data_IF_317861474330
#
_entry.id   IF_317861474330
#
_cell.length_a   1.000
_cell.length_b   1.000
_cell.length_c   1.000
_cell.angle_alpha   90.00
_cell.angle_beta   90.00
_cell.angle_gamma   90.00
#
_symmetry.space_group_name_H-M   'P 1'
#
loop_
_entity.id
_entity.type
_entity.pdbx_description
1 polymer ?
#
# COMPACT_ATOMS: atom_id res chain seq x y z
N UNK A 1 -10.55 -5.95 16.78
CA UNK A 1 -11.08 -5.27 15.37
C UNK A 1 -9.06 -5.10 15.15
N UNK A 2 -8.54 -6.35 15.17
CA UNK A 2 -6.91 -6.12 14.07
C UNK A 2 -7.17 -6.90 13.01
N UNK A 3 -7.65 -7.68 12.29
CA UNK A 3 -7.69 -8.69 10.77
C UNK A 3 -8.00 -7.29 9.81
N UNK A 4 -9.41 -6.39 10.10
CA UNK A 4 -9.70 -5.06 9.11
C UNK A 4 -8.26 -4.25 9.15
N UNK A 5 -7.86 -3.55 10.46
CA UNK A 5 -6.52 -3.05 10.35
C UNK A 5 -5.69 -3.47 9.25
N UNK A 6 -5.26 -4.90 9.56
CA UNK A 6 -4.34 -5.47 8.97
C UNK A 6 -4.80 -5.47 6.98
N UNK A 7 -5.84 -5.40 6.87
CA UNK A 7 -6.67 -5.97 5.62
C UNK A 7 -6.07 -4.41 5.08
N UNK A 8 -7.05 -3.50 5.34
CA UNK A 8 -6.99 -2.37 4.52
C UNK A 8 -5.02 -1.90 4.86
N UNK A 9 -4.30 -1.89 5.89
CA UNK A 9 -2.98 -1.30 5.18
C UNK A 9 -2.06 -2.19 4.52
N UNK A 10 -2.65 -3.56 4.10
CA UNK A 10 -2.15 -4.18 3.32
C UNK A 10 -2.63 -4.15 1.66
N UNK A 11 -4.10 -3.76 1.72
CA UNK A 11 -4.48 -3.26 0.44
C UNK A 11 -3.70 -1.63 -0.17
N UNK A 12 -3.87 -0.59 0.82
CA UNK A 12 -2.50 0.69 0.82
C UNK A 12 -1.85 0.54 0.34
N UNK A 13 -0.82 -0.64 0.57
CA UNK A 13 0.67 -0.79 0.19
C UNK A 13 0.60 -1.46 -1.11
N UNK A 14 -0.52 -1.71 -1.12
CA UNK A 14 0.04 -2.21 -2.90
C UNK A 14 -0.65 -1.56 -4.00
N UNK A 15 -1.54 -0.87 -3.30
CA UNK A 15 -2.39 0.67 -3.95
C UNK A 15 -0.96 1.84 -4.71
N UNK A 16 0.34 1.52 -3.72
CA UNK A 16 1.39 2.45 -4.55
C UNK A 16 2.62 1.26 -4.97
N UNK A 17 2.16 0.21 -5.57
CA UNK A 17 3.05 -0.60 -6.42
C UNK A 17 4.01 -1.05 -4.93
N UNK A 18 3.47 -1.23 -4.16
CA UNK A 18 4.67 -2.28 -3.16
C UNK A 18 3.98 -3.46 -2.05
N UNK A 19 4.80 -4.95 -2.13
CA UNK A 19 4.02 -5.58 -1.43
C UNK A 19 3.87 -5.09 0.14
N UNK A 20 2.64 -6.05 0.44
CA UNK A 20 2.51 -6.48 1.86
C UNK A 20 3.45 -6.16 3.10
N UNK A 21 4.47 -7.48 2.91
CA UNK A 21 5.72 -7.27 3.30
C UNK A 21 6.45 -6.25 4.35
N UNK A 22 6.36 -4.88 3.40
CA UNK A 22 6.46 -3.49 3.52
C UNK A 22 6.22 -3.57 5.35
N UNK A 23 5.22 -3.84 5.85
CA UNK A 23 4.28 -4.02 7.08
C UNK A 23 5.57 -4.97 8.20
N UNK A 24 6.16 -5.31 7.79
CA UNK A 24 7.26 -6.43 9.05
C UNK A 24 8.64 -4.90 9.29
N UNK A 25 8.44 -3.98 8.06
CA UNK A 25 9.77 -3.10 8.84
C UNK A 25 8.90 -2.06 9.99
N UNK A 26 7.49 -2.27 10.43
CA UNK A 26 6.92 -1.76 11.55
C UNK A 26 8.32 -2.21 12.93
N UNK A 27 8.85 -3.46 12.29
CA UNK A 27 9.85 -4.11 13.47
C UNK A 27 10.93 -3.26 14.15
N UNK A 28 11.33 -2.48 13.02
CA UNK A 28 12.34 -1.43 13.06
C UNK A 28 11.94 -0.12 13.88
N UNK A 29 12.26 0.71 14.75
CA UNK A 29 11.25 1.30 15.49
C UNK A 29 11.33 3.08 14.97
N UNK A 30 12.92 3.08 14.04
CA UNK A 30 12.86 4.30 13.48
C UNK A 30 12.79 4.30 12.07
N UNK A 31 14.11 3.86 11.34
CA UNK A 31 13.88 3.98 10.37
C UNK A 31 12.67 3.13 9.22
N UNK A 32 12.28 2.04 9.90
CA UNK A 32 10.84 1.61 9.67
C UNK A 32 9.64 1.92 9.85
N UNK A 33 9.56 2.80 10.80
CA UNK A 33 8.50 3.30 10.67
C UNK A 33 8.61 4.69 9.97
N UNK A 34 9.55 5.30 9.65
CA UNK A 34 9.13 6.26 8.48
C UNK A 34 9.42 6.02 7.07
N UNK A 35 9.82 4.52 6.84
CA UNK A 35 9.56 4.24 5.40
C UNK A 35 8.33 3.91 5.28
N UNK A 36 7.52 3.52 6.26
CA UNK A 36 5.96 2.41 6.10
C UNK A 36 5.35 3.91 6.37
N UNK A 37 5.18 4.57 6.89
CA UNK A 37 4.46 5.90 7.03
C UNK A 37 4.33 6.82 5.78
N UNK A 38 5.84 6.92 5.16
CA UNK A 38 5.74 7.79 4.14
C UNK A 38 5.10 7.14 2.15
N UNK A 39 5.33 5.77 2.96
CA UNK A 39 4.08 4.73 1.20
C UNK A 39 2.91 5.13 1.99
N UNK A 40 2.43 5.03 3.39
CA UNK A 40 1.12 5.01 3.45
C UNK A 40 0.21 6.47 3.55
N UNK A 41 1.26 7.24 2.97
CA UNK A 41 0.93 8.92 3.23
C UNK A 41 0.98 8.86 1.58
N UNK A 42 1.25 8.08 0.57
CA UNK A 42 1.84 8.66 -0.99
C UNK A 42 0.78 8.45 -1.83
N UNK A 43 0.36 8.91 -2.49
CA UNK A 43 -0.67 8.49 -3.58
C UNK A 43 -0.57 7.70 -3.98
N UNK A 44 -2.08 6.66 -3.84
CA UNK A 44 -1.57 5.28 -5.31
C UNK A 44 -1.24 5.83 -6.70
N UNK A 45 -0.85 4.59 -6.95
CA UNK A 45 -0.69 4.83 -8.38
C UNK A 45 -1.90 4.47 -9.69
N UNK A 46 -1.52 5.63 -10.35
CA UNK A 46 -2.85 6.35 -11.41
C UNK A 46 -2.66 5.19 -12.56
N UNK A 47 -1.38 4.60 -12.58
CA UNK A 47 -1.31 3.71 -14.14
C UNK A 47 -1.60 2.56 -13.97
N UNK A 48 -1.45 1.18 -14.79
CA UNK A 48 -1.32 0.13 -14.32
C UNK A 48 -0.44 -0.45 -13.09
N UNK A 49 -0.41 -0.88 -12.07
CA UNK A 49 0.48 -1.53 -11.00
C UNK A 49 0.29 -3.41 -11.16
N UNK A 50 1.84 -3.69 -10.36
CA UNK A 50 1.30 -5.44 -10.05
C UNK A 50 0.42 -5.64 -10.00
N UNK A 51 -0.46 -5.01 -9.23
CA UNK A 51 -1.47 -5.75 -8.51
C UNK A 51 -3.08 -5.57 -9.52
N UNK A 52 -2.58 -4.52 -10.26
CA UNK A 52 -3.83 -4.69 -12.24
C UNK A 52 -4.22 -3.13 -11.89
N UNK A 53 -5.43 -2.99 -12.66
CA UNK A 53 -5.62 -1.36 -12.84
C UNK A 53 -6.36 -1.16 -11.70
N UNK A 54 -6.30 0.71 -11.79
CA UNK A 54 -6.87 1.08 -10.65
C UNK A 54 -8.59 1.18 -11.49
N UNK A 55 -9.92 1.13 -10.57
CA UNK A 55 -10.90 1.00 -11.12
C UNK A 55 -11.58 2.36 -12.34
N UNK A 56 -10.91 3.05 -11.79
CA UNK A 56 -11.04 4.29 -13.20
C UNK A 56 -10.66 4.21 -14.30
N UNK A 57 -9.86 3.76 -14.66
CA UNK A 57 -9.42 3.50 -16.00
C UNK A 57 -10.08 2.38 -16.68
N UNK A 58 -10.32 1.30 -15.84
CA UNK A 58 -11.65 0.09 -16.82
C UNK A 58 -12.47 0.34 -17.01
N UNK A 59 -12.97 1.51 -16.73
CA UNK A 59 -14.49 2.34 -17.43
C UNK A 59 -14.21 3.06 -18.57
N UNK A 60 -13.07 3.50 -19.02
CA UNK A 60 -12.40 3.91 -20.29
C UNK A 60 -11.56 3.10 -21.23
N UNK A 61 -11.49 2.09 -20.88
CA UNK A 61 -10.68 1.14 -21.72
C UNK A 61 -11.56 0.54 -22.41
#
# INVERSE_FOLDING_TARGET
MIIPRLSVTFRRLHDVNTTGAYILWYALPFVGLIIVTIRLLRKGDKLENNYGLPCRDVEHA
#
